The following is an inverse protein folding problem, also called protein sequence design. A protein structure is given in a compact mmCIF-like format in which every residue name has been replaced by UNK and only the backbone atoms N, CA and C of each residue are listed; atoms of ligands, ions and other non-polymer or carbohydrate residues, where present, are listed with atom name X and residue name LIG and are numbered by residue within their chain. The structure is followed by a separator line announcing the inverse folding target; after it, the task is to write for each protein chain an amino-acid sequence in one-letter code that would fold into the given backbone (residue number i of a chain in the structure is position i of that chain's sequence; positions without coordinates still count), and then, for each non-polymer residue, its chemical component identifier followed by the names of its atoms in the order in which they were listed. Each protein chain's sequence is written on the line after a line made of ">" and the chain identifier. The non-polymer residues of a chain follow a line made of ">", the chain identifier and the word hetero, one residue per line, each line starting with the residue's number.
data_IF_955166019222
#
_entry.id   IF_955166019222
#
_cell.length_a   1.000
_cell.length_b   1.000
_cell.length_c   1.000
_cell.angle_alpha   90.00
_cell.angle_beta   90.00
_cell.angle_gamma   90.00
#
_symmetry.space_group_name_H-M   'P 1'
#
loop_
_entity.id
_entity.type
_entity.pdbx_description
1 polymer ?
#
# COMPACT_ATOMS: atom_id res chain seq x y z
N UNK A 1 -2.24 -6.07 1.39
CA UNK A 1 -4.07 -6.17 1.85
C UNK A 1 -4.63 -7.51 1.83
N UNK A 2 -3.78 -8.18 0.67
CA UNK A 2 -3.98 -9.52 0.44
C UNK A 2 -3.70 -10.60 1.36
N UNK A 3 -2.55 -10.10 2.14
CA UNK A 3 -1.71 -10.59 3.05
C UNK A 3 -2.70 -11.08 4.66
N UNK A 4 -3.13 -9.44 5.01
CA UNK A 4 -4.31 -9.93 5.96
C UNK A 4 -5.43 -10.52 6.05
N UNK A 5 -6.05 -10.45 4.30
CA UNK A 5 -7.05 -11.44 4.09
C UNK A 5 -6.48 -12.88 4.64
N UNK A 6 -5.74 -13.07 3.68
CA UNK A 6 -4.98 -14.96 4.19
C UNK A 6 -4.78 -14.96 5.60
N UNK A 7 -4.03 -14.18 6.67
CA UNK A 7 -3.93 -13.77 8.21
C UNK A 7 -5.10 -14.63 8.75
N UNK A 8 -6.45 -13.50 7.92
CA UNK A 8 -8.06 -14.10 8.59
C UNK A 8 -8.15 -15.02 8.24
N UNK A 9 -7.99 -15.48 7.33
CA UNK A 9 -8.99 -16.86 6.51
C UNK A 9 -8.25 -18.25 7.01
N UNK A 10 -6.72 -17.83 6.93
CA UNK A 10 -5.79 -18.99 7.30
C UNK A 10 -4.62 -18.64 8.09
N UNK A 11 -5.22 -18.36 9.22
CA UNK A 11 -4.18 -17.69 10.20
C UNK A 11 -2.90 -18.58 10.53
N UNK A 12 -2.69 -19.97 9.57
CA UNK A 12 -1.69 -21.26 9.64
C UNK A 12 -1.00 -21.35 8.36
N UNK A 13 -1.37 -20.79 7.31
CA UNK A 13 -0.65 -20.50 6.42
C UNK A 13 0.83 -20.64 6.47
N UNK A 14 0.90 -19.32 7.13
CA UNK A 14 2.04 -18.29 7.29
C UNK A 14 2.74 -18.35 8.09
N UNK A 15 3.90 -18.15 8.49
CA UNK A 15 4.67 -18.22 9.52
C UNK A 15 5.09 -16.36 10.11
N UNK A 16 5.36 -15.74 8.96
CA UNK A 16 5.59 -14.64 9.42
C UNK A 16 5.06 -13.81 8.50
N UNK A 17 4.53 -12.42 8.29
CA UNK A 17 4.15 -11.50 7.83
C UNK A 17 4.89 -9.86 7.82
N UNK A 18 5.43 -9.89 5.94
CA UNK A 18 6.04 -8.30 5.91
C UNK A 18 5.08 -7.71 5.46
N UNK A 19 4.30 -6.71 5.91
CA UNK A 19 2.97 -6.20 4.91
C UNK A 19 3.82 -4.60 4.32
N UNK A 20 4.17 -4.75 3.20
CA UNK A 20 4.24 -3.08 2.35
C UNK A 20 2.97 -2.47 2.59
N UNK A 21 3.23 -1.08 2.70
CA UNK A 21 2.18 -0.37 2.47
C UNK A 21 0.60 -0.90 3.36
N UNK A 22 1.05 -0.98 4.35
CA UNK A 22 -0.32 -1.22 4.77
C UNK A 22 -0.93 -0.70 6.29
N UNK A 23 -2.16 -0.28 6.58
CA UNK A 23 -2.44 0.15 7.77
C UNK A 23 -4.19 -0.42 7.59
N UNK A 24 -4.65 0.04 9.11
CA UNK A 24 -6.59 -0.66 9.01
C UNK A 24 -6.99 0.91 8.53
N UNK A 25 -6.14 1.57 7.27
CA UNK A 25 -6.56 3.05 6.94
C UNK A 25 -6.95 2.83 5.13
N UNK A 26 -7.34 1.77 4.76
CA UNK A 26 -7.04 1.99 3.49
C UNK A 26 -8.85 2.84 2.93
N UNK A 27 -9.61 2.86 3.34
CA UNK A 27 -10.45 3.66 3.29
C UNK A 27 -10.64 4.79 3.65
N UNK A 28 -10.05 5.26 4.05
CA UNK A 28 -9.69 6.87 4.49
C UNK A 28 -8.54 7.25 2.95
N UNK A 29 -7.84 6.58 2.55
CA UNK A 29 -7.07 7.02 1.49
C UNK A 29 -7.19 6.92 0.17
N UNK A 30 -8.03 5.80 -0.24
CA UNK A 30 -8.45 4.73 -1.18
C UNK A 30 -9.39 5.92 -2.21
N UNK A 31 -10.14 7.13 -1.59
CA UNK A 31 -10.63 8.08 -1.67
C UNK A 31 -9.72 9.07 -3.11
N UNK A 32 -8.55 9.03 -2.31
CA UNK A 32 -7.77 10.05 -2.85
C UNK A 32 -7.13 9.00 -4.01
N UNK A 33 -6.91 7.97 -4.13
CA UNK A 33 -6.22 6.71 -5.10
C UNK A 33 -7.53 7.00 -6.21
N UNK A 34 -8.96 6.95 -5.95
CA UNK A 34 -9.97 6.74 -6.93
C UNK A 34 -10.32 8.39 -7.71
N UNK A 35 -10.06 9.77 -7.16
CA UNK A 35 -10.31 10.63 -7.42
C UNK A 35 -8.78 10.75 -8.60
N UNK A 36 -7.81 11.44 -7.30
CA UNK A 36 -6.59 11.74 -8.46
C UNK A 36 -6.04 11.27 -9.63
N UNK A 37 -6.47 9.48 -9.17
CA UNK A 37 -5.65 8.60 -10.32
C UNK A 37 -6.23 8.59 -11.84
N UNK A 38 -7.34 9.17 -11.52
CA UNK A 38 -8.18 9.17 -12.72
C UNK A 38 -8.43 8.31 -13.87
N UNK A 39 -9.13 7.07 -12.71
CA UNK A 39 -9.10 5.72 -13.08
C UNK A 39 -10.18 5.97 -14.71
N UNK A 40 -9.37 5.07 -15.74
CA UNK A 40 -10.84 4.84 -17.03
C UNK A 40 -10.34 3.36 -17.54
N UNK A 41 -11.61 2.15 -18.36
CA UNK A 41 -11.07 1.33 -18.80
C UNK A 41 -9.68 1.42 -19.22
N UNK A 42 -8.52 0.32 -19.07
CA UNK A 42 -7.92 -0.02 -19.81
C UNK A 42 -7.77 -0.39 -21.08
N UNK A 43 -9.08 -0.69 -21.94
CA UNK A 43 -9.26 -0.61 -23.43
C UNK A 43 -9.07 0.41 -24.36
N UNK A 44 -9.90 1.48 -23.44
CA UNK A 44 -10.25 2.39 -23.98
C UNK A 44 -8.70 3.35 -23.61
N UNK A 45 -8.13 3.59 -22.91
CA UNK A 45 -7.42 4.46 -22.12
C UNK A 45 -5.97 3.84 -22.50
N UNK A 46 -5.20 2.69 -23.22
CA UNK A 46 -4.42 2.21 -23.54
C UNK A 46 -4.31 0.88 -24.35
N UNK A 47 -5.27 1.15 -25.47
CA UNK A 47 -5.83 0.28 -26.59
C UNK A 47 -4.57 -0.71 -26.64
N UNK A 48 -3.62 -0.13 -27.07
CA UNK A 48 -2.65 -0.35 -28.31
C UNK A 48 -2.13 -1.84 -26.77
N UNK A 49 -2.08 -1.87 -25.90
CA UNK A 49 -1.76 -2.53 -24.66
C UNK A 49 -3.08 -3.57 -23.62
N UNK A 50 -4.00 -3.05 -24.35
CA UNK A 50 -4.95 -3.47 -23.02
C UNK A 50 -6.60 -3.57 -24.15
N UNK A 51 -6.26 -3.71 -25.52
CA UNK A 51 -7.70 -3.19 -26.27
C UNK A 51 -8.59 -4.31 -25.83
N UNK A 52 -8.11 -5.48 -25.62
CA UNK A 52 -9.38 -6.83 -25.66
C UNK A 52 -9.31 -7.01 -24.09
N UNK A 53 -9.40 -6.07 -23.00
CA UNK A 53 -9.74 -6.27 -21.93
C UNK A 53 -11.04 -5.91 -21.50
N UNK A 54 -11.73 -6.82 -20.84
CA UNK A 54 -12.60 -6.90 -20.35
C UNK A 54 -13.31 -5.16 -19.56
N UNK A 55 -14.04 -4.24 -19.58
CA UNK A 55 -14.70 -2.82 -19.15
C UNK A 55 -13.83 -2.42 -17.42
N UNK A 56 -13.72 -3.85 -16.44
CA UNK A 56 -13.69 -4.07 -15.56
C UNK A 56 -12.66 -3.69 -14.86
N UNK A 57 -11.19 -3.69 -16.19
CA UNK A 57 -10.05 -3.54 -15.75
C UNK A 57 -10.08 -2.16 -15.85
N UNK A 58 -9.52 -1.43 -15.37
CA UNK A 58 -9.19 -0.13 -15.40
C UNK A 58 -7.61 0.47 -14.76
N UNK A 59 -7.23 1.02 -15.49
CA UNK A 59 -5.65 1.47 -15.34
C UNK A 59 -6.08 3.58 -14.89
N UNK A 60 -5.31 3.65 -14.03
CA UNK A 60 -4.79 5.36 -13.89
C UNK A 60 -4.55 6.22 -15.35
N UNK A 61 -5.04 7.52 -15.62
CA UNK A 61 -4.37 8.00 -16.43
C UNK A 61 -4.25 9.51 -16.31
N UNK A 62 -4.13 10.20 -14.77
CA UNK A 62 -3.66 11.15 -14.51
C UNK A 62 -2.37 10.64 -13.20
N UNK A 63 -1.11 10.98 -14.40
CA UNK A 63 -0.09 10.84 -14.05
C UNK A 63 0.57 12.31 -12.34
N UNK A 64 -0.36 13.26 -12.76
CA UNK A 64 0.02 14.04 -11.12
C UNK A 64 -0.74 13.69 -10.65
N UNK A 65 -1.71 13.02 -10.52
CA UNK A 65 -2.40 12.74 -9.39
C UNK A 65 -2.09 11.53 -8.40
N UNK A 66 -1.30 10.60 -9.89
CA UNK A 66 -0.51 9.66 -9.07
C UNK A 66 0.39 9.73 -8.41
N UNK A 67 0.91 10.56 -8.83
CA UNK A 67 2.53 11.51 -8.35
C UNK A 67 1.98 11.97 -6.67
N UNK A 68 1.40 12.38 -6.77
CA UNK A 68 0.37 13.03 -5.73
C UNK A 68 0.34 12.16 -4.38
N UNK A 69 -0.48 10.82 -4.60
CA UNK A 69 -0.90 9.72 -3.90
C UNK A 69 -0.08 8.77 -3.44
N UNK A 70 0.98 8.38 -4.56
CA UNK A 70 1.63 7.36 -4.26
C UNK A 70 3.13 8.21 -4.04
N UNK A 71 3.87 9.09 -4.32
CA UNK A 71 5.01 9.41 -4.24
C UNK A 71 5.04 10.47 -3.09
N UNK A 72 6.38 10.83 -2.53
CA UNK A 72 6.77 11.93 -1.60
C UNK A 72 8.23 12.03 -1.41
N UNK A 73 8.94 13.30 -1.45
CA UNK A 73 10.33 12.88 -0.52
C UNK A 73 10.99 12.63 -2.16
N UNK A 74 12.58 11.60 -1.73
CA UNK A 74 13.17 11.62 -2.11
C UNK A 74 13.45 10.55 -3.26
N UNK A 75 12.89 10.80 -4.84
CA UNK A 75 12.74 9.82 -5.32
C UNK A 75 13.01 10.46 -6.75
N UNK A 76 13.48 9.75 -7.84
CA UNK A 76 13.83 10.05 -8.97
C UNK A 76 12.65 10.05 -10.48
N UNK A 77 12.39 11.00 -10.87
CA UNK A 77 11.68 11.57 -11.59
C UNK A 77 11.96 10.59 -12.75
N UNK A 78 12.73 10.33 -13.22
CA UNK A 78 12.74 9.30 -14.48
C UNK A 78 11.94 8.01 -13.61
N UNK A 79 12.52 7.47 -12.82
CA UNK A 79 11.67 6.28 -12.22
C UNK A 79 10.26 6.36 -12.20
N UNK A 80 9.86 7.47 -11.67
CA UNK A 80 8.44 7.80 -11.49
C UNK A 80 8.04 7.69 -13.01
N UNK A 81 8.41 8.23 -13.98
CA UNK A 81 8.27 8.53 -15.21
C UNK A 81 8.13 6.88 -15.31
N UNK A 82 9.20 6.22 -15.19
CA UNK A 82 9.08 4.67 -16.01
C UNK A 82 8.30 3.95 -15.65
N UNK A 83 7.26 3.99 -14.29
CA UNK A 83 6.37 3.55 -13.10
C UNK A 83 5.17 3.58 -13.81
N UNK A 84 4.89 5.14 -13.87
CA UNK A 84 3.91 5.42 -14.82
C UNK A 84 3.49 5.34 -16.37
N UNK A 85 4.57 4.84 -16.90
CA UNK A 85 4.65 4.97 -18.22
C UNK A 85 4.11 2.95 -18.79
N UNK A 86 5.03 2.44 -17.62
CA UNK A 86 4.26 0.82 -17.49
C UNK A 86 3.41 0.22 -16.77
N UNK A 87 2.81 1.15 -16.19
CA UNK A 87 1.92 0.40 -15.15
C UNK A 87 0.82 -0.21 -15.83
N UNK A 88 0.48 -0.82 -15.39
CA UNK A 88 -0.55 -2.16 -15.26
C UNK A 88 -2.28 -1.70 -15.09
N UNK A 89 -2.82 -2.70 -15.11
CA UNK A 89 -4.43 -2.44 -14.36
C UNK A 89 -4.65 -2.92 -13.23
N UNK A 90 -6.01 -2.86 -13.24
CA UNK A 90 -6.29 -3.47 -10.91
C UNK A 90 -7.84 -3.42 -11.84
N UNK A 91 -8.61 -4.65 -11.38
CA UNK A 91 -9.78 -4.70 -11.46
C UNK A 91 -10.89 -3.85 -10.76
N UNK A 92 -11.92 -3.60 -11.16
CA UNK A 92 -13.39 -3.09 -9.72
C UNK A 92 -13.43 -3.92 -8.92
N UNK A 93 -13.20 -5.13 -9.31
CA UNK A 93 -13.80 -6.10 -8.03
C UNK A 93 -12.47 -6.25 -7.33
N UNK A 94 -11.19 -5.87 -6.91
CA UNK A 94 -10.13 -5.96 -6.58
C UNK A 94 -10.01 -4.51 -5.61
N UNK A 95 -11.07 -3.30 -6.17
CA UNK A 95 -11.09 -2.44 -5.32
C UNK A 95 -11.98 -2.44 -4.66
N UNK A 96 -12.87 -3.12 -4.34
CA UNK A 96 -14.14 -3.59 -3.40
C UNK A 96 -13.69 -4.77 -2.71
N UNK A 97 -13.38 -5.30 -2.70
CA UNK A 97 -12.78 -6.46 -2.03
C UNK A 97 -11.24 -6.15 -1.40
N UNK A 98 -10.46 -5.37 -1.59
CA UNK A 98 -9.57 -5.20 -0.58
C UNK A 98 -9.92 -4.07 0.60
N UNK A 99 -11.26 -4.44 0.98
CA UNK A 99 -11.77 -3.79 1.88
C UNK A 99 -12.08 -4.88 3.39
N UNK A 100 -12.04 -6.08 2.62
CA UNK A 100 -11.90 -7.69 3.55
C UNK A 100 -10.73 -7.63 4.19
N UNK A 101 -9.72 -7.06 3.58
CA UNK A 101 -8.40 -7.06 3.75
C UNK A 101 -7.89 -5.78 5.47
N UNK A 102 -8.79 -5.42 5.56
CA UNK A 102 -8.85 -4.21 6.62
C UNK A 102 -9.51 -5.15 8.05
N UNK A 103 -9.97 -5.85 8.10
CA UNK A 103 -10.37 -6.37 9.32
C UNK A 103 -9.14 -7.12 10.45
N UNK A 104 -9.45 -6.76 11.76
CA UNK A 104 -8.43 -8.01 12.56
C UNK A 104 -8.58 -9.35 12.81
N UNK A 105 -7.23 -9.81 12.97
CA UNK A 105 -6.67 -11.43 12.56
C UNK A 105 -6.12 -11.48 13.36
N UNK A 106 -7.07 -11.87 14.96
CA UNK A 106 -7.44 -12.26 16.13
C UNK A 106 -6.25 -13.74 16.32
N UNK A 107 -6.94 -14.57 15.36
CA UNK A 107 -6.74 -16.02 15.28
C UNK A 107 -5.08 -16.05 14.84
N UNK A 108 -4.38 -15.15 14.28
CA UNK A 108 -3.29 -15.47 13.72
C UNK A 108 -1.88 -15.10 14.76
N UNK A 109 -1.21 -16.23 14.37
CA UNK A 109 -0.14 -16.17 16.13
C UNK A 109 1.17 -16.44 15.38
N UNK A 110 1.50 -16.16 14.28
CA UNK A 110 2.42 -15.73 14.21
C UNK A 110 3.50 -14.57 14.01
N UNK A 111 4.44 -14.34 13.20
CA UNK A 111 5.06 -12.73 13.38
C UNK A 111 4.68 -11.57 12.51
N UNK A 112 4.53 -10.10 12.90
CA UNK A 112 4.14 -9.21 11.69
C UNK A 112 4.79 -8.25 11.72
N UNK A 113 5.06 -7.97 10.36
CA UNK A 113 6.44 -6.46 10.53
C UNK A 113 5.42 -6.03 9.68
N UNK A 114 5.17 -4.18 9.29
CA UNK A 114 4.52 -3.46 8.73
C UNK A 114 5.37 -2.39 8.12
N UNK A 115 5.46 -2.25 7.19
CA UNK A 115 6.73 -1.11 6.41
C UNK A 115 6.23 -0.40 5.63
N UNK A 116 6.31 0.95 6.14
CA UNK A 116 5.43 1.98 5.09
C UNK A 116 6.35 3.48 4.90
N UNK A 117 6.04 3.72 4.16
CA UNK A 117 6.74 5.22 3.57
C UNK A 117 5.99 6.19 4.64
N UNK A 118 7.01 6.98 5.40
CA UNK A 118 6.23 7.97 6.60
C UNK A 118 4.78 8.38 5.82
N UNK A 119 4.77 9.04 4.65
CA UNK A 119 4.04 10.45 4.20
C UNK A 119 3.42 9.34 3.04
N UNK A 120 2.96 7.99 3.56
CA UNK A 120 2.30 7.60 2.60
C UNK A 120 1.01 7.51 2.57
N UNK A 121 0.22 8.38 1.57
CA UNK A 121 -1.05 8.91 1.35
C UNK A 121 -1.81 8.20 0.74
N UNK A 122 -1.65 6.86 0.78
CA UNK A 122 -2.72 6.24 0.58
C UNK A 122 -3.13 5.28 2.31
N UNK A 123 -2.35 4.99 2.81
CA UNK A 123 -2.73 4.06 4.43
C UNK A 123 -2.20 4.95 5.20
N UNK A 124 -1.66 6.34 5.00
CA UNK A 124 -1.38 7.15 6.54
C UNK A 124 -2.68 8.39 6.27
N UNK A 125 -3.50 8.17 5.85
CA UNK A 125 -4.33 9.59 5.82
C UNK A 125 -5.36 9.68 7.12
N UNK A 126 -5.85 10.63 7.35
CA UNK A 126 -7.02 10.84 8.66
C UNK A 126 -8.17 10.93 8.13
N UNK A 127 -8.49 11.07 6.99
CA UNK A 127 -9.82 10.88 6.34
C UNK A 127 -9.91 11.83 4.59
N UNK A 128 -10.73 11.10 4.48
CA UNK A 128 -11.48 11.23 2.36
C UNK A 128 -11.00 11.64 1.90
N UNK A 129 -11.35 13.32 2.54
CA UNK A 129 -11.79 14.51 1.93
C UNK A 129 -10.16 15.18 2.18
N UNK A 130 -9.05 14.70 2.86
CA UNK A 130 -7.54 15.13 2.49
C UNK A 130 -6.64 14.50 1.64
N UNK A 131 -7.33 13.12 1.58
CA UNK A 131 -6.70 12.41 0.70
C UNK A 131 -7.17 12.79 -1.07
N UNK A 132 -8.27 12.89 -0.57
CA UNK A 132 -9.15 13.91 -2.11
C UNK A 132 -7.98 15.46 -2.37
N UNK A 133 -8.28 15.80 -1.34
CA UNK A 133 -7.08 17.00 -1.56
C UNK A 133 -5.71 17.13 -2.25
N UNK A 134 -5.23 15.46 -1.51
CA UNK A 134 -3.83 15.45 -2.16
C UNK A 134 -3.13 16.08 -0.81
N UNK A 135 -3.68 16.01 0.24
CA UNK A 135 -2.45 15.91 1.57
C UNK A 135 -1.48 14.96 1.72
N UNK A 136 -0.71 15.56 2.01
CA UNK A 136 0.44 14.55 2.12
C UNK A 136 -0.06 13.26 3.41
N UNK A 137 -0.04 12.41 3.27
CA UNK A 137 -0.36 11.28 4.46
C UNK A 137 0.58 11.59 5.75
N UNK A 138 0.63 10.70 6.88
CA UNK A 138 1.60 11.02 8.06
C UNK A 138 1.05 9.61 8.46
N UNK A 139 2.46 8.61 8.63
CA UNK A 139 2.28 7.42 9.41
C UNK A 139 3.08 7.48 10.58
N UNK A 140 3.53 8.96 11.40
CA UNK A 140 3.71 9.02 12.72
C UNK A 140 3.43 9.18 13.36
N UNK A 141 1.48 9.38 12.79
CA UNK A 141 0.24 9.28 13.83
C UNK A 141 -0.17 8.31 14.33
N UNK A 142 0.55 6.84 14.02
CA UNK A 142 0.39 5.40 14.72
C UNK A 142 -0.77 4.73 14.03
N UNK A 143 -0.33 5.37 12.86
CA UNK A 143 -1.39 4.35 11.48
C UNK A 143 -0.47 2.74 11.68
N UNK A 144 0.53 2.67 11.26
CA UNK A 144 1.76 1.25 11.42
C UNK A 144 1.61 0.92 12.63
N UNK A 145 1.81 1.56 13.93
CA UNK A 145 1.64 1.02 15.01
C UNK A 145 0.41 0.66 15.64
N UNK A 146 -0.69 0.95 15.53
CA UNK A 146 -2.26 0.76 15.48
C UNK A 146 -2.52 -0.75 14.83
N UNK A 147 -1.73 -1.21 14.21
CA UNK A 147 -1.99 -2.41 13.47
C UNK A 147 -1.34 -3.65 14.26
N UNK A 148 -1.13 -3.28 15.19
CA UNK A 148 -0.87 -4.44 16.43
C UNK A 148 -2.09 -4.56 17.33
N UNK A 149 -3.25 -3.75 17.24
CA UNK A 149 -4.42 -3.81 17.41
C UNK A 149 -5.07 -5.04 17.20
N UNK A 150 -5.21 -5.13 15.48
CA UNK A 150 -5.68 -5.89 14.34
C UNK A 150 -4.89 -7.24 15.06
N UNK A 151 -3.97 -7.70 15.54
CA UNK A 151 -2.64 -8.95 15.72
C UNK A 151 -2.94 -9.38 17.36
N UNK A 152 -4.15 -8.95 17.84
CA UNK A 152 -3.73 -9.55 19.61
C UNK A 152 -2.44 -10.18 20.23
N UNK A 153 -2.90 -11.35 19.04
CA UNK A 153 -2.33 -13.19 19.55
C UNK A 153 -0.66 -13.12 18.27
N UNK A 154 -0.46 -12.09 17.83
CA UNK A 154 0.82 -12.46 17.22
C UNK A 154 2.05 -12.51 17.77
N UNK A 155 2.52 -13.77 17.62
CA UNK A 155 4.46 -13.76 18.64
C UNK A 155 4.93 -12.62 18.60
N UNK A 156 5.41 -11.60 17.58
CA UNK A 156 5.97 -10.61 17.61
C UNK A 156 5.26 -9.84 16.72
N UNK A 157 5.33 -8.20 16.86
CA UNK A 157 5.02 -7.65 16.28
C UNK A 157 6.35 -6.19 15.77
N UNK A 158 6.50 -5.65 14.25
CA UNK A 158 7.38 -4.16 14.73
C UNK A 158 6.56 -3.97 13.44
N UNK A 159 7.28 -2.89 13.57
CA UNK A 159 7.06 -1.89 12.13
C UNK A 159 8.13 -1.18 12.11
N UNK A 160 8.46 -0.56 10.52
CA UNK A 160 8.89 0.48 10.40
C UNK A 160 8.52 1.59 9.48
N UNK A 161 8.31 2.85 9.47
CA UNK A 161 8.26 4.30 8.22
C UNK A 161 8.85 4.86 7.90
N UNK A 162 9.48 4.19 6.57
CA UNK A 162 10.79 4.94 5.80
C UNK A 162 10.70 6.46 5.73
N UNK A 163 11.20 7.00 6.17
CA UNK A 163 11.29 8.74 6.30
C UNK A 163 11.05 9.44 4.66
N UNK A 164 11.10 10.33 4.57
CA UNK A 164 10.85 11.29 3.23
C UNK A 164 10.39 9.92 2.17
N UNK A 165 9.41 9.50 2.31
CA UNK A 165 8.64 7.80 1.20
C UNK A 165 7.87 8.33 1.20
N UNK A 166 6.49 7.94 0.12
CA UNK A 166 5.43 7.76 -0.12
C UNK A 166 4.86 6.51 -0.37
N UNK A 167 4.00 6.31 -0.85
CA UNK A 167 3.41 4.62 -0.87
C UNK A 167 4.11 3.73 -1.78
N UNK A 168 4.66 4.11 -3.11
CA UNK A 168 5.61 3.07 -3.55
C UNK A 168 7.51 3.09 -3.36
N UNK A 169 7.40 2.47 -1.95
CA UNK A 169 8.31 2.64 -0.86
C UNK A 169 9.69 1.95 -1.66
N UNK A 170 9.84 0.84 -2.68
CA UNK A 170 10.92 0.33 -3.71
C UNK A 170 11.47 1.42 -4.61
N UNK A 171 10.36 2.05 -5.12
CA UNK A 171 11.20 3.02 -6.24
C UNK A 171 11.51 4.17 -5.54
N UNK A 172 11.21 4.82 -4.50
CA UNK A 172 12.45 6.04 -3.79
C UNK A 172 13.86 5.31 -3.32
N UNK A 173 14.58 6.58 -3.41
CA UNK A 173 15.91 6.34 -3.37
C UNK A 173 16.32 5.84 -1.53
N UNK A 174 15.39 5.88 -0.40
CA UNK A 174 15.66 5.57 0.64
C UNK A 174 14.97 3.60 0.89
N UNK A 175 14.68 4.03 -0.18
CA UNK A 175 14.22 1.63 -0.38
C UNK A 175 15.53 1.15 0.62
N UNK A 176 16.96 1.39 0.50
CA UNK A 176 17.61 0.34 1.07
C UNK A 176 17.44 0.50 2.10
N UNK A 177 16.77 1.19 2.68
CA UNK A 177 16.46 1.50 4.62
C UNK A 177 15.12 0.60 4.82
N UNK A 178 14.05 0.37 3.92
CA UNK A 178 13.08 -0.10 4.24
C UNK A 178 13.38 -1.62 4.06
N UNK A 179 14.06 -2.16 3.17
CA UNK A 179 15.26 -3.18 2.47
C UNK A 179 15.78 -3.75 4.32
N UNK A 180 16.57 -3.11 4.64
CA UNK A 180 17.36 -3.30 5.94
C UNK A 180 16.62 -3.41 7.04
N UNK A 181 15.77 -2.48 7.17
CA UNK A 181 14.27 -2.89 8.75
C UNK A 181 13.88 -4.64 8.17
N UNK A 182 13.25 -4.67 6.58
CA UNK A 182 12.91 -5.86 6.60
C UNK A 182 13.74 -6.79 6.78
N UNK A 183 14.85 -7.09 6.67
CA UNK A 183 15.81 -8.15 6.73
C UNK A 183 16.69 -8.35 7.88
N UNK A 184 16.45 -7.18 8.41
CA UNK A 184 17.06 -6.86 10.10
C UNK A 184 16.20 -7.16 10.61
N UNK A 185 14.42 -7.11 10.72
CA UNK A 185 13.40 -7.58 11.78
C UNK A 185 13.36 -9.25 11.20
N UNK A 186 13.23 -9.52 10.19
CA UNK A 186 13.19 -10.96 9.52
C UNK A 186 14.18 -11.77 10.22
N UNK A 187 15.51 -11.68 10.63
CA UNK A 187 16.83 -12.21 10.77
C UNK A 187 16.60 -12.29 12.30
N UNK A 188 15.86 -11.29 13.00
CA UNK A 188 15.44 -11.02 14.48
C UNK A 188 14.71 -12.03 14.97
N UNK A 189 13.78 -12.61 13.88
CA UNK A 189 13.15 -13.40 13.83
C UNK A 189 13.48 -15.12 13.65
N UNK A 190 14.72 -15.30 13.18
CA UNK A 190 14.69 -16.67 12.81
C UNK A 190 14.92 -16.96 11.27
N UNK A 191 14.85 -15.93 10.44
CA UNK A 191 14.48 -16.46 9.15
C UNK A 191 15.55 -15.71 8.43
#
# INVERSE_FOLDING_TARGET
>A
MVDNALSIQHPKAVHAYLMTGFSFRLLQGQAGVMVQSGFLPAAVALPAKYGDLDPGYVTSTNGAGVRTVFYHGDFDDAVFQQDFSRRGTLTIAEVYTATFGQMSAPGYTGSVFVLNGNEDGVLCEDGPLQAIAGVTGDCSKGFSSGVRDGYPNAKAFGFYNTPNTGHCLHTHRTAQQSFKAAHGWLSGQGF
#
